data_IF_464648513213
#
_entry.id   IF_464648513213
#
_cell.length_a   1.000
_cell.length_b   1.000
_cell.length_c   1.000
_cell.angle_alpha   90.00
_cell.angle_beta   90.00
_cell.angle_gamma   90.00
#
_symmetry.space_group_name_H-M   'P 1'
#
loop_
_entity.id
_entity.type
_entity.pdbx_description
1 polymer ?
#
# COMPACT_ATOMS: atom_id res chain seq x y z
N UNK A 1 -31.55 -1.48 -27.80
CA UNK A 1 -30.38 -1.57 -27.59
C UNK A 1 -29.55 0.05 -27.48
N UNK A 2 -29.93 0.54 -26.33
CA UNK A 2 -29.00 1.57 -25.92
C UNK A 2 -28.63 1.80 -24.75
N UNK A 3 -26.89 1.03 -24.91
CA UNK A 3 -26.11 1.06 -23.85
C UNK A 3 -25.74 2.45 -23.59
N UNK A 4 -26.60 3.39 -22.20
CA UNK A 4 -25.89 4.31 -22.00
C UNK A 4 -24.10 4.33 -21.63
N UNK A 5 -23.40 4.43 -22.19
CA UNK A 5 -22.14 4.61 -21.71
C UNK A 5 -22.30 6.02 -20.79
N UNK A 6 -22.51 6.10 -19.65
CA UNK A 6 -22.41 6.98 -18.30
C UNK A 6 -20.68 7.23 -18.80
N UNK A 7 -20.13 8.40 -19.61
CA UNK A 7 -18.86 8.39 -19.18
C UNK A 7 -18.77 9.53 -17.97
N UNK A 8 -18.59 8.35 -16.53
CA UNK A 8 -17.79 8.79 -16.00
C UNK A 8 -16.66 10.14 -15.83
N UNK A 9 -16.39 11.41 -15.28
CA UNK A 9 -15.18 11.86 -15.50
C UNK A 9 -14.46 11.49 -14.50
N UNK A 10 -13.35 11.12 -15.40
CA UNK A 10 -12.24 10.34 -15.12
C UNK A 10 -11.60 11.37 -14.24
N UNK A 11 -11.58 11.27 -12.82
CA UNK A 11 -10.95 12.58 -12.37
C UNK A 11 -9.46 11.98 -12.24
N UNK A 12 -8.24 13.24 -13.08
CA UNK A 12 -6.90 12.98 -12.78
C UNK A 12 -6.95 13.26 -11.44
N UNK A 13 -5.70 12.97 -10.55
CA UNK A 13 -5.07 13.20 -9.44
C UNK A 13 -3.91 12.92 -9.31
N UNK A 14 -3.24 13.75 -8.35
CA UNK A 14 -1.98 13.49 -8.16
C UNK A 14 -1.57 12.63 -7.23
N UNK A 15 -0.36 11.25 -7.09
CA UNK A 15 -0.39 10.69 -5.84
C UNK A 15 -0.53 11.10 -4.41
N UNK A 16 0.00 12.28 -4.40
CA UNK A 16 -0.49 12.93 -3.46
C UNK A 16 -1.98 13.31 -2.58
N UNK A 17 -2.55 13.58 -3.79
CA UNK A 17 -4.19 13.89 -3.56
C UNK A 17 -4.77 12.76 -3.27
N UNK A 18 -3.96 11.69 -4.39
CA UNK A 18 -5.13 10.44 -4.23
C UNK A 18 -5.00 9.36 -2.93
N UNK A 19 -3.65 9.39 -2.24
CA UNK A 19 -3.43 8.74 -1.18
C UNK A 19 -3.94 10.44 -0.16
N UNK A 20 -3.65 11.68 0.27
CA UNK A 20 -5.18 12.15 0.62
C UNK A 20 -6.59 11.85 0.69
N UNK A 21 -6.92 11.37 -0.44
CA UNK A 21 -8.54 11.04 -0.75
C UNK A 21 -8.77 9.29 -0.12
N UNK A 22 -7.57 8.31 -0.01
CA UNK A 22 -7.83 7.24 0.65
C UNK A 22 -8.10 7.52 1.77
N UNK A 23 -7.08 8.22 2.72
CA UNK A 23 -6.80 8.30 3.66
C UNK A 23 -8.30 9.25 4.46
N UNK A 24 -9.10 9.76 3.77
CA UNK A 24 -10.15 10.35 4.19
C UNK A 24 -11.74 9.27 3.97
N UNK A 25 -10.99 8.16 3.58
CA UNK A 25 -12.09 7.14 4.21
C UNK A 25 -12.57 6.80 2.31
N UNK A 26 -12.19 7.70 1.21
CA UNK A 26 -12.82 7.22 0.08
C UNK A 26 -12.45 6.36 -0.93
N UNK A 27 -13.12 5.93 -2.47
CA UNK A 27 -12.17 4.90 -2.84
C UNK A 27 -11.48 5.63 -3.75
N UNK A 28 -11.06 4.97 -4.85
CA UNK A 28 -10.24 5.82 -5.91
C UNK A 28 -10.75 5.05 -7.76
N UNK A 29 -11.94 4.65 -7.10
CA UNK A 29 -12.65 4.06 -8.63
C UNK A 29 -13.18 5.59 -9.06
N UNK A 30 -12.71 4.60 -10.86
CA UNK A 30 -12.73 5.91 -12.06
C UNK A 30 -11.47 7.06 -11.92
N UNK A 31 -10.93 7.42 -11.09
CA UNK A 31 -9.43 7.74 -10.62
C UNK A 31 -8.35 7.40 -12.21
N UNK A 32 -7.56 8.44 -11.87
CA UNK A 32 -6.36 8.32 -12.98
C UNK A 32 -5.11 9.12 -12.25
N UNK A 33 -3.88 8.97 -12.06
CA UNK A 33 -2.86 9.15 -11.66
C UNK A 33 -2.61 10.11 -12.65
N UNK A 34 -1.97 11.13 -12.36
CA UNK A 34 -0.91 11.81 -13.23
C UNK A 34 0.66 11.17 -13.81
N UNK A 35 0.49 10.95 -14.61
CA UNK A 35 1.90 10.18 -15.28
C UNK A 35 3.19 10.91 -14.59
N UNK A 36 3.23 12.25 -14.10
CA UNK A 36 4.26 12.97 -13.32
C UNK A 36 4.64 12.30 -12.64
N UNK A 37 3.65 12.42 -11.47
CA UNK A 37 3.72 11.89 -10.13
C UNK A 37 4.17 10.53 -9.98
N UNK A 38 3.80 9.40 -10.73
CA UNK A 38 3.41 7.81 -10.82
C UNK A 38 5.38 7.61 -10.97
N UNK A 39 6.18 7.93 -11.25
CA UNK A 39 7.51 7.42 -11.19
C UNK A 39 8.23 7.56 -10.29
N UNK A 40 7.74 8.12 -9.73
CA UNK A 40 8.77 7.85 -8.19
C UNK A 40 7.88 8.20 -6.73
N UNK A 41 7.28 6.70 -6.78
CA UNK A 41 6.08 6.57 -5.40
C UNK A 41 6.65 5.49 -4.37
N UNK A 42 7.05 6.42 -3.03
CA UNK A 42 7.37 5.92 -1.70
C UNK A 42 6.22 4.64 -1.40
N UNK A 43 6.85 3.86 -1.52
CA UNK A 43 6.27 2.68 -0.74
C UNK A 43 5.09 2.61 0.24
N UNK A 44 5.43 3.43 1.28
CA UNK A 44 4.07 3.89 1.88
C UNK A 44 2.98 4.45 1.22
N UNK A 45 3.14 5.36 0.30
CA UNK A 45 1.69 6.27 -0.82
C UNK A 45 1.24 4.31 -1.42
N UNK A 46 2.24 3.91 -2.16
CA UNK A 46 1.93 2.88 -2.73
C UNK A 46 1.02 1.89 -2.07
N UNK A 47 1.17 1.61 -0.63
CA UNK A 47 0.45 0.64 -0.01
C UNK A 47 -1.00 1.33 0.36
N UNK A 48 -0.98 2.91 0.67
CA UNK A 48 -2.22 3.80 0.44
C UNK A 48 -3.17 3.40 -0.81
N UNK A 49 -2.40 3.66 -1.52
CA UNK A 49 -3.12 3.31 -2.62
C UNK A 49 -3.94 2.38 -3.04
N UNK A 50 -3.21 1.44 -2.92
CA UNK A 50 -3.47 -0.43 -3.39
C UNK A 50 -4.87 -0.52 -2.09
N UNK A 51 -4.63 0.37 -1.19
CA UNK A 51 -5.95 0.31 -0.07
C UNK A 51 -7.39 1.02 -0.75
N UNK A 52 -6.74 1.84 -1.68
CA UNK A 52 -7.70 2.59 -2.38
C UNK A 52 -7.99 2.13 -3.87
N UNK A 53 -7.63 1.31 -4.21
CA UNK A 53 -7.79 0.31 -5.51
C UNK A 53 -7.42 0.47 -6.80
N UNK A 54 -5.84 1.35 -6.49
CA UNK A 54 -4.80 1.76 -7.40
C UNK A 54 -3.54 1.11 -7.08
N UNK A 55 -2.76 -0.14 -7.99
CA UNK A 55 -1.89 -0.57 -7.58
C UNK A 55 -0.67 -0.11 -8.44
N UNK A 56 0.41 0.30 -7.85
CA UNK A 56 1.65 1.14 -8.19
C UNK A 56 2.62 -0.04 -8.78
N UNK A 57 3.21 -0.20 -10.18
CA UNK A 57 4.33 -1.05 -10.80
C UNK A 57 5.35 -1.14 -9.45
N UNK A 58 5.36 -1.84 -9.50
CA UNK A 58 7.14 -2.27 -8.58
C UNK A 58 8.19 -1.09 -8.94
N UNK A 59 8.50 -1.45 -10.52
CA UNK A 59 9.48 -0.37 -10.84
C UNK A 59 9.47 1.15 -10.16
N UNK A 60 8.34 1.81 -10.54
CA UNK A 60 8.30 2.69 -9.82
C UNK A 60 8.05 2.76 -8.43
N UNK A 61 7.99 1.80 -7.77
CA UNK A 61 8.48 2.71 -5.80
C UNK A 61 9.90 2.53 -5.38
N UNK A 62 9.97 3.46 -4.80
CA UNK A 62 11.42 3.81 -4.35
C UNK A 62 10.85 3.22 -2.62
N UNK A 63 11.78 2.91 -1.96
CA UNK A 63 12.22 2.89 -0.44
C UNK A 63 13.40 3.78 -0.03
N UNK A 64 12.29 4.36 1.05
CA UNK A 64 13.52 5.55 1.76
C UNK A 64 13.35 5.06 2.85
N UNK A 65 14.62 4.32 3.25
CA UNK A 65 15.15 4.54 5.00
C UNK A 65 14.65 5.05 5.82
N UNK A 66 14.80 6.82 5.00
CA UNK A 66 14.94 7.56 6.44
C UNK A 66 13.45 8.15 6.56
N UNK A 67 12.41 7.29 5.81
CA UNK A 67 10.94 7.71 6.83
C UNK A 67 10.80 6.25 7.44
N UNK A 68 11.54 5.54 7.65
CA UNK A 68 11.06 4.53 8.70
C UNK A 68 11.15 4.83 9.63
N UNK A 69 10.59 5.61 10.87
CA UNK A 69 10.13 6.46 12.17
C UNK A 69 10.55 4.93 13.36
N UNK A 70 11.34 4.81 14.11
CA UNK A 70 11.21 4.19 15.22
C UNK A 70 10.06 4.13 16.05
N UNK A 71 9.33 3.06 15.92
CA UNK A 71 8.26 3.01 16.73
C UNK A 71 8.43 2.11 18.16
N UNK A 72 8.44 2.84 19.65
CA UNK A 72 8.72 2.22 20.37
C UNK A 72 7.49 1.54 21.51
N UNK A 73 6.55 1.49 20.47
CA UNK A 73 5.11 0.56 20.90
C UNK A 73 5.68 -1.05 20.54
N UNK A 74 6.52 -1.35 19.54
CA UNK A 74 7.15 -2.42 18.47
C UNK A 74 7.78 -3.20 19.49
N UNK A 75 8.74 -2.11 20.23
CA UNK A 75 9.43 -2.87 21.49
C UNK A 75 9.26 -3.56 22.22
N UNK A 76 7.66 -3.19 22.60
CA UNK A 76 7.07 -3.51 24.36
C UNK A 76 5.91 -4.77 23.72
N UNK A 77 6.12 -5.29 22.38
CA UNK A 77 5.26 -6.08 22.21
C UNK A 77 5.82 -7.35 22.77
N UNK A 78 5.64 -7.73 24.03
CA UNK A 78 5.73 -9.16 24.30
C UNK A 78 4.96 -10.40 23.40
N UNK A 79 5.57 -10.87 22.48
CA UNK A 79 5.20 -12.12 22.33
C UNK A 79 4.77 -13.30 23.05
N UNK A 80 3.23 -13.01 23.86
CA UNK A 80 3.02 -13.81 24.73
C UNK A 80 2.77 -15.17 24.48
N UNK A 81 2.83 -15.40 22.99
CA UNK A 81 3.15 -17.18 22.50
C UNK A 81 4.54 -16.97 21.96
N UNK A 82 5.02 -18.27 23.27
CA UNK A 82 6.22 -18.47 23.23
C UNK A 82 7.32 -18.71 22.18
N UNK A 83 7.43 -18.52 21.59
CA UNK A 83 9.05 -18.41 20.21
C UNK A 83 9.21 -19.75 20.28
N UNK A 84 8.30 -20.96 19.68
CA UNK A 84 8.69 -22.02 19.94
C UNK A 84 9.94 -22.63 19.13
N UNK A 85 11.51 -22.26 19.70
CA UNK A 85 12.62 -23.00 19.45
C UNK A 85 13.20 -23.75 18.93
N UNK A 86 11.85 -24.11 18.09
CA UNK A 86 12.77 -25.20 17.21
C UNK A 86 13.76 -25.06 16.38
N UNK A 87 14.89 -26.42 16.44
CA UNK A 87 15.60 -26.51 15.47
C UNK A 87 15.14 -26.59 14.35
N UNK A 88 16.03 -26.40 13.13
CA UNK A 88 15.43 -26.39 11.72
C UNK A 88 15.14 -27.92 11.35
N UNK A 89 15.60 -28.92 11.96
CA UNK A 89 15.21 -30.34 12.30
C UNK A 89 14.03 -30.65 12.41
N UNK A 90 13.64 -29.85 14.02
CA UNK A 90 11.95 -30.12 14.43
C UNK A 90 11.37 -29.61 13.45
N UNK A 91 11.21 -28.42 12.96
CA UNK A 91 10.44 -27.88 11.65
C UNK A 91 10.36 -28.53 10.53
N UNK A 92 11.47 -29.75 10.09
CA UNK A 92 10.92 -30.45 8.81
C UNK A 92 10.46 -31.73 8.96
N UNK A 93 9.90 -32.65 10.88
CA UNK A 93 9.22 -33.29 10.84
C UNK A 93 7.67 -32.86 11.04
N UNK A 94 7.08 -31.67 10.93
CA UNK A 94 5.61 -31.69 11.65
C UNK A 94 5.21 -31.05 9.94
N UNK A 95 5.78 -31.36 8.95
CA UNK A 95 5.13 -31.78 7.29
C UNK A 95 4.86 -33.32 6.72
#
# INVERSE_FOLDING_TARGET
MSTNLKIMAMKVLTVKEAVEWVNKGNNLEGVVLDESTIKQVNVRDAMVLARGGIVIPEQNIYYNDDEIEYDEDIDELVITGGIVKLTWEEKAKRF
#
